data_IF_255817691004
#
_entry.id   IF_255817691004
#
_cell.length_a   1.000
_cell.length_b   1.000
_cell.length_c   1.000
_cell.angle_alpha   90.00
_cell.angle_beta   90.00
_cell.angle_gamma   90.00
#
_symmetry.space_group_name_H-M   'P 1'
#
loop_
_entity.id
_entity.type
_entity.pdbx_description
1 polymer ?
#
# COMPACT_ATOMS: atom_id res chain seq x y z
N UNK A 1 7.34 1.44 14.77
CA UNK A 1 7.00 1.02 13.53
C UNK A 1 6.97 2.37 12.42
N UNK A 2 7.47 1.75 11.28
CA UNK A 2 7.64 3.20 10.23
C UNK A 2 6.64 4.24 10.72
N UNK A 3 7.14 5.11 10.04
CA UNK A 3 6.14 6.66 9.61
C UNK A 3 5.69 6.08 8.36
N UNK A 4 4.30 7.12 8.14
CA UNK A 4 3.76 7.28 7.15
C UNK A 4 3.64 8.14 6.17
N UNK A 5 4.39 8.55 5.07
CA UNK A 5 4.30 9.77 4.12
C UNK A 5 3.21 9.08 3.19
N UNK A 6 2.16 10.11 2.65
CA UNK A 6 1.58 9.83 1.71
C UNK A 6 1.57 10.51 0.53
N UNK A 7 1.68 9.96 -0.85
CA UNK A 7 2.00 10.94 -1.78
C UNK A 7 0.73 11.26 -2.30
N UNK A 8 0.66 12.39 -2.84
CA UNK A 8 -0.41 13.08 -3.57
C UNK A 8 -1.63 11.95 -4.16
N UNK A 9 -1.09 11.43 -4.85
CA UNK A 9 -2.02 10.37 -5.76
C UNK A 9 -2.42 9.34 -5.13
N UNK A 10 -1.60 8.70 -3.75
CA UNK A 10 -2.56 7.76 -3.15
C UNK A 10 -4.15 9.01 -2.35
N UNK A 11 -3.59 10.17 -1.80
CA UNK A 11 -4.57 11.00 -1.12
C UNK A 11 -6.20 11.24 -2.17
N UNK A 12 -5.54 11.21 -3.50
CA UNK A 12 -6.50 11.35 -4.22
C UNK A 12 -7.23 10.60 -4.64
N UNK A 13 -7.15 8.91 -5.15
CA UNK A 13 -7.22 7.88 -4.89
C UNK A 13 -7.92 7.35 -3.82
N UNK A 14 -7.55 8.03 -2.80
CA UNK A 14 -8.24 7.26 -1.76
C UNK A 14 -9.66 7.89 -1.35
N UNK A 15 -9.38 9.28 -1.49
CA UNK A 15 -10.67 10.12 -1.38
C UNK A 15 -11.62 9.42 -2.39
N UNK A 16 -11.47 9.27 -3.30
CA UNK A 16 -12.33 8.55 -4.88
C UNK A 16 -12.74 7.20 -4.38
N UNK A 17 -11.97 6.20 -4.03
CA UNK A 17 -12.29 4.98 -3.28
C UNK A 17 -13.29 5.19 -1.92
N UNK A 18 -13.14 5.51 -1.02
CA UNK A 18 -14.13 5.81 0.05
C UNK A 18 -15.32 7.05 -0.73
N UNK A 19 -15.46 7.72 -1.48
CA UNK A 19 -16.71 8.17 -2.03
C UNK A 19 -17.61 7.07 -2.58
N UNK A 20 -16.81 6.44 -2.98
CA UNK A 20 -17.09 4.76 -3.97
C UNK A 20 -17.83 4.02 -3.53
N UNK A 21 -17.33 4.00 -1.74
CA UNK A 21 -18.47 2.72 -0.61
C UNK A 21 -16.83 1.91 -0.24
N UNK A 22 -15.91 2.16 -0.65
CA UNK A 22 -14.50 1.55 -0.26
C UNK A 22 -14.47 1.42 1.14
N UNK A 23 -14.49 0.13 2.24
CA UNK A 23 -14.19 -0.57 3.42
C UNK A 23 -12.69 -0.22 3.16
N UNK A 24 -11.91 0.39 4.56
CA UNK A 24 -10.54 0.65 4.20
C UNK A 24 -9.63 -0.19 5.09
N UNK A 25 -10.71 -0.73 6.62
CA UNK A 25 -10.68 -2.29 6.91
C UNK A 25 -9.42 -3.00 6.81
N UNK A 26 -9.59 -3.73 5.13
CA UNK A 26 -8.43 -4.14 4.80
C UNK A 26 -7.13 -3.69 4.66
N UNK A 27 -7.66 -2.30 3.96
CA UNK A 27 -6.05 -1.38 4.03
C UNK A 27 -4.88 -1.04 5.21
N UNK A 28 -6.05 -1.00 6.34
CA UNK A 28 -5.50 -0.69 7.73
C UNK A 28 -4.78 -1.67 8.02
N UNK A 29 -5.72 -3.03 8.24
CA UNK A 29 -4.49 -3.78 8.60
C UNK A 29 -3.62 -4.44 7.80
N UNK A 30 -3.13 -4.16 6.60
CA UNK A 30 -2.02 -4.28 5.46
C UNK A 30 -0.88 -3.20 5.72
N UNK A 31 -1.73 -1.59 6.21
CA UNK A 31 -0.61 -0.70 7.02
C UNK A 31 -0.20 -1.00 7.96
N UNK A 32 -0.59 -1.32 8.69
CA UNK A 32 -0.39 -1.62 10.14
C UNK A 32 0.83 -2.75 10.00
N UNK A 33 0.46 -4.13 9.14
CA UNK A 33 1.26 -5.03 8.87
C UNK A 33 2.89 -4.47 8.36
N UNK A 34 2.77 -3.89 6.97
CA UNK A 34 4.05 -2.97 6.56
C UNK A 34 4.14 -1.77 7.80
N UNK A 35 4.08 -1.67 8.33
CA UNK A 35 4.58 -0.48 9.56
C UNK A 35 5.27 -1.34 10.60
N UNK A 36 5.02 -2.61 10.56
CA UNK A 36 5.58 -3.27 11.83
C UNK A 36 6.39 -4.31 11.16
N UNK A 37 6.70 -3.59 9.74
CA UNK A 37 8.00 -4.65 9.39
C UNK A 37 7.46 -6.07 9.05
N UNK A 38 6.09 -6.28 9.45
CA UNK A 38 6.17 -7.90 9.47
C UNK A 38 5.97 -8.12 7.47
N UNK A 39 6.17 -9.74 7.21
CA UNK A 39 6.11 -9.51 6.21
C UNK A 39 4.44 -10.12 5.89
N UNK A 40 3.77 -9.67 4.71
CA UNK A 40 1.97 -9.73 4.40
C UNK A 40 2.14 -11.50 3.69
N UNK A 41 1.01 -11.76 4.03
CA UNK A 41 0.27 -13.09 3.72
C UNK A 41 0.58 -13.26 2.17
N UNK A 42 0.77 -14.49 1.70
CA UNK A 42 0.89 -14.74 0.56
C UNK A 42 -0.43 -14.40 -0.14
N UNK A 43 -1.76 -13.87 -0.06
CA UNK A 43 -2.70 -13.52 -0.47
C UNK A 43 -2.34 -12.49 -1.24
N UNK A 44 -1.55 -11.32 -0.43
CA UNK A 44 -1.30 -10.06 -0.76
C UNK A 44 -0.57 -10.01 -1.62
N UNK A 45 0.13 -10.76 -2.73
CA UNK A 45 1.13 -11.05 -3.66
C UNK A 45 2.25 -9.89 -3.77
N UNK A 46 2.92 -9.33 -2.34
CA UNK A 46 3.12 -8.39 -2.56
C UNK A 46 4.87 -8.83 -2.84
N UNK A 47 4.94 -7.94 -4.54
CA UNK A 47 6.29 -7.91 -4.67
C UNK A 47 6.76 -6.45 -5.44
N UNK A 48 8.37 -6.22 -5.72
CA UNK A 48 8.71 -5.01 -6.51
C UNK A 48 8.20 -4.88 -7.79
N UNK A 49 7.34 -3.50 -7.71
CA UNK A 49 7.72 -3.15 -9.27
C UNK A 49 8.81 -2.98 -10.40
N UNK A 50 8.56 -3.04 -11.85
CA UNK A 50 9.83 -3.05 -12.49
C UNK A 50 9.70 -1.82 -13.34
N UNK A 51 10.90 -1.30 -13.87
CA UNK A 51 10.43 0.12 -15.01
C UNK A 51 10.61 1.09 -14.18
N UNK A 52 9.88 2.08 -14.65
CA UNK A 52 9.66 3.44 -14.29
C UNK A 52 9.45 3.65 -12.83
N UNK A 53 8.57 2.25 -12.44
CA UNK A 53 8.20 2.74 -11.14
C UNK A 53 8.93 1.59 -10.28
N UNK A 54 10.08 1.19 -10.30
CA UNK A 54 11.36 0.62 -9.44
C UNK A 54 12.12 2.32 -8.46
N UNK A 55 11.88 1.93 -6.98
CA UNK A 55 11.41 0.94 -6.29
C UNK A 55 10.63 0.82 -5.80
N UNK A 56 9.21 1.37 -5.91
CA UNK A 56 7.97 0.84 -5.05
C UNK A 56 7.86 -0.66 -5.47
N UNK A 57 6.63 -1.00 -4.62
CA UNK A 57 6.20 -2.07 -4.07
C UNK A 57 4.82 -2.34 -4.36
N UNK A 58 3.70 -3.39 -4.88
CA UNK A 58 2.51 -3.17 -4.90
C UNK A 58 2.31 -4.92 -4.15
N UNK A 59 1.18 -4.95 -3.47
CA UNK A 59 0.32 -5.63 -3.01
C UNK A 59 -1.21 -5.26 -3.16
N UNK A 60 -2.11 -6.73 -3.24
CA UNK A 60 -3.54 -6.46 -3.44
C UNK A 60 -3.96 -6.59 -2.19
N UNK A 61 -5.05 -5.51 -1.98
CA UNK A 61 -5.90 -5.27 -0.98
C UNK A 61 -7.01 -6.05 -1.11
N UNK A 62 -7.29 -5.96 -2.27
CA UNK A 62 -8.51 -6.98 -3.17
C UNK A 62 -8.26 -7.26 -4.50
N UNK A 63 -8.88 -8.18 -5.14
CA UNK A 63 -8.37 -8.95 -6.50
C UNK A 63 -8.19 -7.59 -7.64
N UNK A 64 -9.05 -6.19 -7.36
CA UNK A 64 -8.74 -5.35 -8.04
C UNK A 64 -8.97 -4.11 -7.46
N UNK A 65 -8.18 -3.88 -6.56
CA UNK A 65 -7.49 -2.90 -5.41
C UNK A 65 -5.96 -3.47 -5.07
N UNK A 66 -5.48 -2.41 -5.45
CA UNK A 66 -3.65 -2.48 -5.18
C UNK A 66 -3.36 -1.88 -4.24
N UNK A 67 -2.59 -1.61 -3.52
CA UNK A 67 -1.79 -0.78 -2.56
C UNK A 67 -0.14 -0.50 -3.58
N UNK A 68 0.25 0.36 -4.12
CA UNK A 68 1.44 0.65 -4.36
C UNK A 68 1.73 2.10 -2.98
N UNK A 69 3.72 1.26 -2.62
CA UNK A 69 3.90 1.68 -1.54
C UNK A 69 5.38 1.66 -1.81
N UNK A 70 6.20 2.66 -0.84
CA UNK A 70 7.72 2.28 -1.19
C UNK A 70 8.19 2.17 0.75
N UNK A 71 9.62 1.50 0.88
CA UNK A 71 10.03 1.40 2.17
C UNK A 71 11.24 2.50 1.75
N UNK A 72 11.20 3.71 2.16
CA UNK A 72 12.40 4.27 2.55
C UNK A 72 12.71 4.34 3.79
N UNK A 73 14.58 4.12 3.51
CA UNK A 73 15.64 4.47 4.57
C UNK A 73 15.88 5.83 4.74
N UNK A 74 15.79 6.61 6.19
CA UNK A 74 16.23 7.57 6.55
C UNK A 74 17.53 7.31 6.48
N UNK A 75 18.90 7.62 6.14
CA UNK A 75 19.89 7.64 6.48
C UNK A 75 20.28 8.59 7.89
#
# INVERSE_FOLDING_TARGET
MLDIEYHNMFRKDYKKYLKNGFDSKLLDEVVLELRQQKPLAPKHKDHILKGEWYPCRECHIRPDILLVYMRVRVK
#
